data_IF_368433750844
#
_entry.id   IF_368433750844
#
_cell.length_a   1.000
_cell.length_b   1.000
_cell.length_c   1.000
_cell.angle_alpha   90.00
_cell.angle_beta   90.00
_cell.angle_gamma   90.00
#
_symmetry.space_group_name_H-M   'P 1'
#
loop_
_entity.id
_entity.type
_entity.pdbx_description
1 polymer ?
#
# COMPACT_ATOMS: atom_id res chain seq x y z
N UNK A 1 25.80 -18.42 -3.45
CA UNK A 1 24.99 -17.17 -3.94
C UNK A 1 23.76 -17.33 -4.80
N UNK A 2 23.65 -18.40 -5.22
CA UNK A 2 22.11 -19.26 -5.70
C UNK A 2 22.23 -18.55 -6.70
N UNK A 3 20.81 -18.09 -7.11
CA UNK A 3 20.26 -17.57 -8.58
C UNK A 3 19.64 -16.56 -7.91
N UNK A 4 20.14 -15.55 -6.68
CA UNK A 4 19.57 -14.05 -6.33
C UNK A 4 19.41 -13.11 -7.59
N UNK A 5 21.11 -12.93 -7.75
CA UNK A 5 21.60 -11.62 -8.92
C UNK A 5 20.50 -11.81 -9.85
N UNK A 6 20.79 -13.03 -10.72
CA UNK A 6 19.97 -13.19 -11.68
C UNK A 6 18.57 -12.90 -11.34
N UNK A 7 17.46 -13.71 -10.06
CA UNK A 7 16.17 -13.38 -9.63
C UNK A 7 15.72 -11.68 -9.75
N UNK A 8 17.16 -11.36 -9.07
CA UNK A 8 16.32 -9.94 -8.53
C UNK A 8 16.55 -8.53 -9.69
N UNK A 9 17.32 -8.93 -10.75
CA UNK A 9 17.64 -8.33 -12.22
C UNK A 9 16.48 -8.14 -13.23
N UNK A 10 15.95 -9.69 -13.13
CA UNK A 10 14.71 -9.99 -13.85
C UNK A 10 14.04 -10.98 -13.18
N UNK A 11 13.09 -10.68 -12.14
CA UNK A 11 11.96 -11.99 -11.94
C UNK A 11 11.40 -13.45 -12.66
N UNK A 12 10.76 -11.97 -13.78
CA UNK A 12 9.94 -12.26 -14.61
C UNK A 12 10.52 -13.22 -15.88
N UNK A 13 11.92 -12.78 -16.25
CA UNK A 13 12.58 -13.53 -17.29
C UNK A 13 13.27 -14.99 -16.87
N UNK A 14 13.72 -14.88 -15.50
CA UNK A 14 14.13 -15.96 -14.40
C UNK A 14 13.01 -16.82 -14.50
N UNK A 15 11.80 -16.78 -14.30
CA UNK A 15 10.95 -17.46 -13.89
C UNK A 15 10.51 -18.07 -15.13
N UNK A 16 10.49 -17.53 -16.39
CA UNK A 16 9.63 -18.04 -17.62
C UNK A 16 11.12 -19.36 -18.09
N UNK A 17 11.65 -18.73 -17.89
CA UNK A 17 12.97 -19.59 -18.55
C UNK A 17 12.91 -21.00 -17.41
N UNK A 18 13.09 -20.86 -16.03
CA UNK A 18 13.05 -21.97 -15.10
C UNK A 18 11.54 -22.70 -15.42
N UNK A 19 10.56 -22.21 -15.39
CA UNK A 19 9.17 -23.13 -15.96
C UNK A 19 9.09 -23.98 -17.17
N UNK A 20 10.02 -23.06 -18.49
CA UNK A 20 10.66 -23.66 -19.67
C UNK A 20 11.18 -25.01 -19.30
N UNK A 21 11.90 -24.95 -18.24
CA UNK A 21 13.43 -25.75 -18.17
C UNK A 21 12.71 -26.80 -17.14
N UNK A 22 11.86 -27.00 -16.32
CA UNK A 22 11.56 -27.35 -15.19
C UNK A 22 9.72 -27.70 -14.99
N UNK A 23 9.11 -27.12 -15.57
CA UNK A 23 7.82 -27.19 -15.89
C UNK A 23 7.15 -26.44 -14.99
N UNK A 24 5.72 -26.50 -14.13
CA UNK A 24 5.09 -25.72 -13.51
C UNK A 24 5.35 -25.56 -11.73
N UNK A 25 6.33 -26.77 -11.75
CA UNK A 25 6.73 -26.56 -10.44
C UNK A 25 8.24 -26.73 -10.10
N UNK A 26 9.03 -25.89 -9.49
CA UNK A 26 10.46 -25.93 -9.41
C UNK A 26 10.70 -24.99 -8.08
N UNK A 27 12.05 -26.14 -7.71
CA UNK A 27 12.73 -25.30 -6.31
C UNK A 27 13.84 -24.71 -6.69
N UNK A 28 14.06 -23.58 -5.99
CA UNK A 28 15.41 -23.15 -6.54
C UNK A 28 16.15 -22.32 -5.13
N UNK A 29 17.46 -22.43 -4.99
CA UNK A 29 17.87 -21.85 -4.03
C UNK A 29 18.15 -20.45 -3.84
N UNK A 30 17.75 -19.58 -2.80
CA UNK A 30 17.55 -18.09 -3.69
C UNK A 30 17.93 -17.26 -2.09
N UNK A 31 19.25 -16.79 -1.85
CA UNK A 31 20.00 -16.50 -0.93
C UNK A 31 20.03 -16.80 0.34
N UNK A 32 20.29 -18.55 0.48
CA UNK A 32 20.25 -19.41 1.53
C UNK A 32 19.08 -20.09 1.67
N UNK A 33 17.94 -19.35 1.18
CA UNK A 33 16.65 -20.17 1.10
C UNK A 33 15.86 -20.71 -0.19
N UNK A 34 15.32 -22.42 0.11
CA UNK A 34 15.27 -22.95 -1.02
C UNK A 34 13.84 -22.65 -0.91
N UNK A 35 13.42 -22.05 -2.19
CA UNK A 35 12.08 -21.63 -2.54
C UNK A 35 11.20 -22.44 -3.43
N UNK A 36 10.26 -22.73 -3.70
CA UNK A 36 9.58 -24.01 -4.26
C UNK A 36 8.67 -22.47 -5.02
N UNK A 37 8.65 -22.88 -6.69
CA UNK A 37 7.30 -21.73 -7.05
C UNK A 37 6.62 -22.93 -7.82
N UNK A 38 5.32 -22.29 -7.90
CA UNK A 38 3.95 -22.74 -8.46
C UNK A 38 3.29 -22.23 -9.04
N UNK A 39 3.27 -22.49 -10.68
CA UNK A 39 3.41 -21.37 -11.65
C UNK A 39 1.78 -22.05 -12.38
N UNK A 40 1.46 -23.38 -11.72
CA UNK A 40 -0.01 -23.83 -12.58
C UNK A 40 -1.08 -23.20 -11.95
N UNK A 41 -2.05 -22.10 -12.43
CA UNK A 41 -2.78 -22.01 -12.15
C UNK A 41 -4.14 -22.83 -11.28
N UNK A 42 -4.42 -24.09 -11.24
CA UNK A 42 -5.24 -24.38 -11.22
C UNK A 42 -5.09 -25.22 -9.54
N UNK A 43 -3.54 -25.73 -9.72
CA UNK A 43 -2.67 -25.68 -8.12
C UNK A 43 -3.22 -25.08 -7.29
N UNK A 44 -3.41 -23.40 -7.70
CA UNK A 44 -3.23 -22.34 -6.41
C UNK A 44 -4.92 -22.65 -5.62
N UNK A 45 -5.60 -22.28 -5.86
CA UNK A 45 -6.89 -23.07 -5.02
C UNK A 45 -6.49 -23.87 -3.97
N UNK A 46 -6.07 -24.66 -4.31
CA UNK A 46 -5.75 -25.80 -2.75
C UNK A 46 -4.61 -25.09 -2.29
N UNK A 47 -3.08 -25.01 -2.55
CA UNK A 47 -2.59 -24.20 -2.14
C UNK A 47 -2.48 -23.31 -1.04
N UNK A 48 -3.64 -21.70 -1.11
CA UNK A 48 -4.41 -20.85 -0.49
C UNK A 48 -5.08 -21.26 0.69
N UNK A 49 -5.86 -22.87 0.51
CA UNK A 49 -6.65 -23.35 1.39
C UNK A 49 -6.24 -23.93 2.39
N UNK A 50 -4.51 -24.38 2.55
CA UNK A 50 -3.89 -25.08 3.29
C UNK A 50 -4.01 -24.94 4.53
N UNK A 51 -3.59 -25.83 5.80
CA UNK A 51 -3.89 -25.42 7.00
C UNK A 51 -2.59 -24.36 7.74
N UNK A 52 -2.63 -23.81 8.56
CA UNK A 52 -1.37 -22.98 9.01
C UNK A 52 -0.65 -23.61 9.62
N UNK A 53 -0.73 -24.93 10.09
CA UNK A 53 0.28 -26.28 10.22
C UNK A 53 0.85 -26.28 9.27
N UNK A 54 0.39 -26.48 8.22
CA UNK A 54 1.44 -27.08 7.01
C UNK A 54 1.97 -25.92 5.93
N UNK A 55 1.43 -24.92 5.78
CA UNK A 55 1.68 -23.63 5.40
C UNK A 55 1.07 -22.30 6.12
N UNK A 56 2.48 -21.50 6.82
CA UNK A 56 2.13 -20.38 7.49
C UNK A 56 2.77 -18.92 6.95
N UNK A 57 1.59 -18.87 6.21
CA UNK A 57 1.84 -17.20 5.62
C UNK A 57 2.42 -16.22 6.57
N UNK A 58 1.96 -16.52 8.00
CA UNK A 58 2.01 -15.04 8.87
C UNK A 58 3.62 -15.07 9.41
N UNK A 59 4.44 -15.75 9.48
CA UNK A 59 5.92 -16.07 10.02
C UNK A 59 6.52 -15.05 9.05
N UNK A 60 6.31 -15.43 7.38
CA UNK A 60 6.90 -14.46 6.18
C UNK A 60 6.51 -13.61 6.78
N UNK A 61 5.12 -12.63 7.24
CA UNK A 61 4.93 -11.19 7.29
C UNK A 61 5.29 -10.65 8.27
N UNK A 62 5.38 -11.50 9.78
CA UNK A 62 6.24 -10.62 10.40
C UNK A 62 7.16 -10.52 10.29
N UNK A 63 8.55 -11.57 9.95
CA UNK A 63 9.72 -10.96 9.43
C UNK A 63 9.92 -10.06 8.44
N UNK A 64 8.77 -9.99 7.57
CA UNK A 64 8.68 -8.40 6.75
C UNK A 64 8.44 -7.47 7.28
N UNK A 65 7.41 -7.42 8.09
CA UNK A 65 7.30 -6.30 9.14
C UNK A 65 7.81 -5.80 9.95
N UNK A 66 8.98 -6.62 10.80
CA UNK A 66 9.62 -6.13 11.77
C UNK A 66 10.67 -5.54 10.80
N UNK A 67 11.67 -6.25 9.60
CA UNK A 67 12.63 -5.39 8.74
C UNK A 67 12.18 -4.67 8.07
N UNK A 68 11.32 -4.08 7.73
CA UNK A 68 10.66 -3.33 7.29
C UNK A 68 10.44 -1.78 8.12
N UNK A 69 9.48 -1.93 9.19
CA UNK A 69 9.19 -0.97 10.06
C UNK A 69 9.59 -0.83 11.44
N UNK A 70 10.73 -1.95 11.81
CA UNK A 70 10.62 -2.10 12.77
C UNK A 70 10.02 -2.98 13.92
N UNK A 71 8.72 -3.09 13.29
CA UNK A 71 7.77 -3.64 14.27
C UNK A 71 7.46 -5.13 14.75
N UNK A 72 7.46 -5.44 15.94
CA UNK A 72 7.79 -7.07 16.49
C UNK A 72 6.84 -6.53 16.69
N UNK A 73 5.71 -7.90 16.26
CA UNK A 73 4.16 -8.08 16.53
C UNK A 73 4.10 -8.91 18.15
N UNK A 74 2.83 -9.11 19.30
CA UNK A 74 2.96 -9.72 20.36
C UNK A 74 2.26 -10.78 20.21
N UNK A 75 1.90 -11.15 18.97
CA UNK A 75 1.57 -12.33 18.54
C UNK A 75 -0.35 -13.03 18.58
N UNK A 76 -0.72 -12.00 19.46
CA UNK A 76 -2.14 -11.84 19.88
C UNK A 76 -3.01 -10.69 19.47
N UNK A 77 -2.38 -10.29 18.24
CA UNK A 77 -2.83 -8.67 17.69
C UNK A 77 -3.62 -9.32 16.62
N UNK A 78 -3.99 -10.76 15.88
CA UNK A 78 -4.28 -10.96 14.47
C UNK A 78 -5.88 -11.23 14.69
N UNK A 79 -6.57 -12.11 15.43
CA UNK A 79 -7.48 -12.16 16.02
C UNK A 79 -8.57 -10.63 15.75
N UNK A 80 -8.26 -9.58 17.17
CA UNK A 80 -8.73 -8.57 16.92
C UNK A 80 -8.40 -7.60 15.78
N UNK A 81 -7.02 -7.45 14.73
CA UNK A 81 -6.93 -6.45 13.89
C UNK A 81 -7.84 -7.31 12.93
N UNK A 82 -8.11 -8.25 12.74
CA UNK A 82 -9.03 -9.16 11.58
C UNK A 82 -10.40 -9.01 11.84
N UNK A 83 -11.24 -8.74 13.07
CA UNK A 83 -12.54 -8.27 13.72
C UNK A 83 -12.83 -6.96 13.10
N UNK A 84 -11.61 -5.98 13.79
CA UNK A 84 -11.19 -4.43 12.92
C UNK A 84 -11.26 -4.29 11.73
N UNK A 85 -10.38 -5.19 11.23
CA UNK A 85 -10.57 -4.29 9.22
C UNK A 85 -12.00 -5.41 8.69
N UNK A 86 -12.15 -6.24 9.22
CA UNK A 86 -13.73 -6.26 8.45
C UNK A 86 -14.66 -5.84 9.06
N UNK A 87 -14.57 -5.00 10.12
CA UNK A 87 -15.78 -4.08 10.56
C UNK A 87 -15.61 -2.74 9.76
N UNK A 88 -14.59 -2.14 9.57
CA UNK A 88 -14.20 -1.60 8.80
C UNK A 88 -13.79 -1.12 7.63
N UNK A 89 -13.32 -2.38 6.85
CA UNK A 89 -13.02 -2.46 4.94
C UNK A 89 -13.72 -3.28 4.62
N UNK A 90 -15.14 -3.69 4.83
CA UNK A 90 -16.44 -4.05 4.76
C UNK A 90 -17.61 -3.85 4.71
N UNK A 91 -18.89 -4.35 3.86
CA UNK A 91 -20.03 -4.01 4.12
C UNK A 91 -20.36 -2.77 4.33
N UNK A 92 -21.30 -1.66 5.58
CA UNK A 92 -21.48 -0.44 5.85
C UNK A 92 -20.43 0.22 6.64
N UNK A 93 -19.27 -0.18 7.14
CA UNK A 93 -17.94 -0.10 7.24
C UNK A 93 -17.52 0.87 6.16
N UNK A 94 -17.13 -0.35 5.37
CA UNK A 94 -16.65 0.18 3.77
C UNK A 94 -17.36 1.26 2.99
N UNK A 95 -18.85 1.16 2.46
CA UNK A 95 -19.45 2.21 2.05
C UNK A 95 -19.09 4.27 3.28
N UNK A 96 -19.04 3.33 4.46
CA UNK A 96 -18.11 5.41 5.15
C UNK A 96 -17.07 5.89 4.67
N UNK A 97 -16.40 4.74 4.69
CA UNK A 97 -14.55 5.13 3.76
C UNK A 97 -14.88 5.43 2.75
N UNK A 98 -15.40 4.63 1.88
CA UNK A 98 -15.61 5.20 0.71
C UNK A 98 -16.16 6.51 0.07
N UNK A 99 -17.07 6.58 0.82
CA UNK A 99 -17.30 8.13 1.06
C UNK A 99 -16.78 9.62 1.55
N UNK A 100 -16.14 9.30 2.40
CA UNK A 100 -14.94 9.86 3.02
C UNK A 100 -13.48 9.86 2.06
N UNK A 101 -13.42 8.78 0.95
CA UNK A 101 -12.43 9.09 0.37
C UNK A 101 -13.02 9.66 -1.17
N UNK A 102 -14.01 9.68 -1.52
CA UNK A 102 -14.81 10.37 -2.48
C UNK A 102 -14.47 12.31 -2.10
N UNK A 103 -15.03 12.32 -0.71
CA UNK A 103 -15.18 13.58 -0.36
C UNK A 103 -13.58 14.33 -0.46
N UNK A 104 -12.80 13.42 0.07
CA UNK A 104 -11.25 13.59 0.59
C UNK A 104 -10.68 13.81 -0.86
N UNK A 105 -10.84 13.16 -2.04
CA UNK A 105 -10.70 12.85 -3.51
C UNK A 105 -10.78 14.52 -3.99
N UNK A 106 -11.71 14.51 -4.26
CA UNK A 106 -12.59 15.97 -4.75
C UNK A 106 -11.99 17.38 -4.10
N UNK A 107 -11.82 17.50 -2.70
CA UNK A 107 -11.11 18.15 -2.13
C UNK A 107 -9.72 18.55 -2.65
N UNK A 108 -8.81 17.35 -2.51
CA UNK A 108 -7.68 17.39 -2.99
C UNK A 108 -7.35 17.51 -4.39
N UNK A 109 -8.39 16.98 -5.44
CA UNK A 109 -8.00 17.28 -7.00
C UNK A 109 -8.89 19.07 -7.13
N UNK A 110 -9.87 19.27 -6.70
CA UNK A 110 -10.10 20.68 -7.18
C UNK A 110 -10.10 22.13 -6.48
N UNK A 111 -8.85 21.71 -5.03
CA UNK A 111 -9.11 22.83 -4.38
C UNK A 111 -8.04 24.02 -5.06
N UNK A 112 -7.15 23.47 -6.47
CA UNK A 112 -6.27 24.76 -7.52
C UNK A 112 -7.85 25.01 -8.57
N UNK A 113 -8.54 24.63 -8.34
CA UNK A 113 -10.17 25.18 -9.21
C UNK A 113 -10.84 26.71 -8.88
N UNK A 114 -10.75 26.36 -7.56
CA UNK A 114 -11.86 27.55 -6.83
C UNK A 114 -10.86 28.73 -6.36
N UNK A 115 -9.40 29.47 -6.49
CA UNK A 115 -8.88 30.28 -6.18
C UNK A 115 -9.31 31.56 -7.95
N UNK A 116 -10.09 32.17 -7.34
CA UNK A 116 -11.01 33.28 -7.87
C UNK A 116 -9.91 34.30 -8.70
N UNK A 117 -8.54 34.05 -9.07
CA UNK A 117 -7.52 34.85 -10.43
C UNK A 117 -7.57 34.31 -11.33
N UNK A 118 -8.01 35.22 -12.48
CA UNK A 118 -8.26 34.95 -14.12
C UNK A 118 -7.48 34.47 -14.61
N UNK A 119 -6.23 33.61 -14.37
CA UNK A 119 -5.54 32.73 -14.72
C UNK A 119 -5.69 31.22 -14.44
N UNK A 120 -5.82 30.24 -15.04
CA UNK A 120 -6.07 28.96 -15.10
C UNK A 120 -4.87 28.48 -15.93
N UNK A 121 -4.01 28.64 -15.28
CA UNK A 121 -2.83 27.75 -16.16
C UNK A 121 -2.32 27.02 -16.20
N UNK A 122 -2.43 26.04 -17.17
CA UNK A 122 -2.03 24.22 -17.24
C UNK A 122 -1.02 24.88 -16.72
N UNK A 123 -1.04 23.34 -15.42
CA UNK A 123 0.01 22.50 -15.00
C UNK A 123 0.71 21.36 -15.48
N UNK A 124 1.73 21.36 -15.90
CA UNK A 124 2.76 20.60 -15.79
C UNK A 124 3.23 19.26 -15.39
N UNK A 125 2.99 18.69 -14.67
CA UNK A 125 3.65 17.52 -13.64
C UNK A 125 3.26 16.06 -14.47
N UNK A 126 4.19 14.90 -14.36
CA UNK A 126 4.46 13.54 -14.21
C UNK A 126 2.96 12.99 -13.77
N UNK A 127 2.53 11.94 -14.90
CA UNK A 127 0.84 11.64 -14.31
C UNK A 127 1.45 11.10 -12.74
N UNK A 128 2.38 9.48 -12.82
CA UNK A 128 2.25 9.10 -11.96
C UNK A 128 2.48 9.92 -10.50
N UNK A 129 3.42 10.97 -10.54
CA UNK A 129 3.49 12.26 -9.15
C UNK A 129 2.20 12.15 -8.84
N UNK A 130 1.41 13.01 -10.18
CA UNK A 130 -0.01 13.63 -10.06
C UNK A 130 -1.21 12.53 -9.31
N UNK A 131 -1.06 11.08 -9.87
CA UNK A 131 -2.19 10.67 -9.12
C UNK A 131 -1.78 9.97 -7.34
N UNK A 132 -0.26 9.60 -7.46
CA UNK A 132 0.31 9.02 -6.00
C UNK A 132 -0.23 9.71 -5.28
N UNK A 133 0.30 11.07 -5.70
CA UNK A 133 0.12 12.50 -4.63
C UNK A 133 -1.39 12.27 -4.26
N UNK A 134 -2.15 12.39 -5.10
CA UNK A 134 -3.80 12.82 -4.77
C UNK A 134 -4.32 11.74 -4.23
N UNK A 135 -3.98 10.53 -4.77
CA UNK A 135 -4.40 9.22 -3.80
C UNK A 135 -3.88 8.95 -2.45
N UNK A 136 -3.04 9.34 -2.00
CA UNK A 136 -2.11 9.31 -1.09
C UNK A 136 -2.68 9.93 0.04
N UNK A 137 -2.54 10.95 -0.81
CA UNK A 137 -3.15 12.84 0.48
C UNK A 137 -5.10 12.20 0.89
N UNK A 138 -5.78 11.76 0.02
CA UNK A 138 -7.05 11.58 -0.16
C UNK A 138 -6.92 10.07 0.69
N UNK A 139 -6.46 9.13 0.67
CA UNK A 139 -6.32 8.16 1.44
C UNK A 139 -5.84 8.35 2.93
N UNK A 140 -5.05 8.75 3.41
CA UNK A 140 -4.31 9.40 4.19
C UNK A 140 -5.32 10.05 5.54
N UNK A 141 -6.16 11.27 4.89
CA UNK A 141 -7.60 12.07 5.53
C UNK A 141 -8.31 10.87 5.75
N UNK A 142 -8.76 10.03 4.80
CA UNK A 142 -9.97 8.70 5.12
C UNK A 142 -10.01 7.86 6.03
N UNK A 143 -8.56 7.63 6.31
CA UNK A 143 -7.88 6.75 7.53
C UNK A 143 -7.89 7.13 8.65
N UNK A 144 -7.18 8.66 8.51
CA UNK A 144 -6.83 9.25 9.86
C UNK A 144 -7.66 10.26 10.33
N UNK A 145 -8.38 10.24 9.73
CA UNK A 145 -9.16 11.85 9.86
C UNK A 145 -8.88 13.10 9.33
N UNK A 146 -9.56 13.77 9.47
CA UNK A 146 -9.66 15.37 9.28
C UNK A 146 -10.01 16.63 10.04
N UNK A 147 -8.65 17.60 9.91
CA UNK A 147 -8.85 18.73 11.07
C UNK A 147 -10.02 19.13 11.78
N UNK A 148 -10.11 19.00 12.96
CA UNK A 148 -11.35 19.36 13.45
C UNK A 148 -12.15 21.14 13.34
N UNK A 149 -13.00 21.08 12.60
CA UNK A 149 -13.74 22.38 12.44
C UNK A 149 -14.11 23.16 13.95
N UNK A 150 -13.50 23.77 14.39
CA UNK A 150 -13.80 24.44 15.44
C UNK A 150 -15.37 25.10 15.03
N UNK A 151 -16.14 25.52 15.91
CA UNK A 151 -17.43 26.62 15.83
C UNK A 151 -17.48 28.31 15.55
N UNK A 152 -15.97 28.48 15.04
CA UNK A 152 -15.66 29.85 14.81
C UNK A 152 -16.07 30.06 13.12
N UNK A 153 -16.02 31.43 12.78
CA UNK A 153 -16.06 31.89 10.91
C UNK A 153 -15.13 31.65 10.97
N UNK A 154 -15.07 30.89 9.73
CA UNK A 154 -13.61 30.66 8.59
C UNK A 154 -12.89 30.01 9.41
N UNK A 155 -12.96 28.65 10.18
CA UNK A 155 -12.66 27.50 10.81
C UNK A 155 -12.49 26.24 9.86
N UNK A 156 -13.46 26.57 8.66
CA UNK A 156 -13.44 25.79 7.52
C UNK A 156 -12.57 25.38 7.32
N UNK A 157 -12.11 26.73 6.39
CA UNK A 157 -11.00 26.95 5.33
C UNK A 157 -10.02 26.49 5.87
N UNK A 158 -9.51 27.25 7.01
CA UNK A 158 -8.49 26.95 7.63
C UNK A 158 -8.03 25.81 8.36
N UNK A 159 -9.02 24.69 8.49
CA UNK A 159 -9.09 23.50 8.37
C UNK A 159 -8.38 22.45 6.79
N UNK A 160 -9.04 22.93 6.18
CA UNK A 160 -8.75 22.31 5.31
C UNK A 160 -7.44 22.72 4.81
N UNK A 161 -6.76 23.81 5.02
CA UNK A 161 -5.18 24.29 4.35
C UNK A 161 -4.46 23.46 5.77
N UNK A 162 -4.83 23.42 6.67
CA UNK A 162 -4.18 22.74 7.56
C UNK A 162 -3.90 20.97 7.22
N UNK A 163 -5.22 20.56 6.49
CA UNK A 163 -5.24 19.24 6.15
C UNK A 163 -4.23 19.14 4.95
N UNK A 164 -4.43 20.16 3.80
CA UNK A 164 -3.53 20.42 2.97
C UNK A 164 -2.45 20.18 3.37
N UNK A 165 -1.51 20.98 4.19
CA UNK A 165 -0.29 21.47 4.56
C UNK A 165 0.59 20.26 5.22
N UNK A 166 -0.60 19.29 6.07
CA UNK A 166 -0.13 18.05 6.43
C UNK A 166 0.31 17.07 5.72
N UNK A 167 -1.38 16.54 4.78
CA UNK A 167 -1.17 15.69 4.07
C UNK A 167 -0.12 15.69 2.80
N UNK A 168 0.55 16.90 2.70
CA UNK A 168 1.32 17.22 1.37
C UNK A 168 2.79 17.25 2.14
N UNK A 169 3.21 17.47 3.14
CA UNK A 169 4.29 17.39 3.99
C UNK A 169 4.43 15.54 4.22
N UNK A 170 3.60 15.09 4.65
CA UNK A 170 3.67 13.25 5.02
C UNK A 170 3.98 12.79 3.92
N UNK A 171 3.31 12.81 2.51
CA UNK A 171 3.30 12.72 1.28
C UNK A 171 4.87 12.63 0.57
N UNK A 172 5.70 13.91 1.02
CA UNK A 172 7.17 13.81 0.69
C UNK A 172 7.67 13.25 1.70
N UNK A 173 7.65 12.88 3.10
CA UNK A 173 8.12 11.99 3.65
C UNK A 173 7.92 10.52 3.16
N UNK A 174 6.85 10.00 3.60
CA UNK A 174 6.33 8.82 3.22
C UNK A 174 7.10 8.41 1.31
N UNK A 175 7.26 9.12 0.60
CA UNK A 175 8.14 8.77 -0.77
C UNK A 175 9.47 8.72 -0.88
N UNK A 176 10.14 9.64 0.29
CA UNK A 176 11.94 9.24 0.73
C UNK A 176 11.76 7.74 1.30
N UNK A 177 11.38 7.37 1.90
CA UNK A 177 11.22 5.59 2.32
C UNK A 177 10.37 4.92 1.42
N UNK A 178 9.75 5.23 0.44
CA UNK A 178 8.99 4.12 -0.32
C UNK A 178 9.91 4.00 -1.87
N UNK A 179 10.92 4.88 -2.03
CA UNK A 179 11.70 4.50 -2.51
C UNK A 179 13.13 3.35 -2.54
N UNK A 180 12.96 3.63 -0.98
CA UNK A 180 14.74 2.88 -0.64
C UNK A 180 13.31 1.25 0.23
N UNK A 181 12.60 0.78 -0.24
CA UNK A 181 11.47 -0.14 0.08
C UNK A 181 12.06 -1.49 -0.49
N UNK A 182 12.51 -1.34 -1.85
CA UNK A 182 12.87 -2.53 -2.71
C UNK A 182 14.48 -2.68 -2.32
N UNK A 183 14.60 -2.06 -1.89
CA UNK A 183 16.50 -1.91 -1.46
C UNK A 183 16.63 -2.69 0.24
N UNK A 184 15.85 -2.70 1.02
CA UNK A 184 15.32 -3.23 2.05
C UNK A 184 14.59 -4.54 2.48
N UNK A 185 14.16 -5.05 1.14
CA UNK A 185 13.40 -6.34 1.09
C UNK A 185 14.30 -7.13 0.60
#
# INVERSE_FOLDING_TARGET
MGHVLEFRRDSIKFLDRMKQKHGDVFTVQLGGFYLTFILDPLSLGTFVKESPEKLDFNTFARNLVERLFGYKSLGNEKQPLMKTSHKHLRGPGLEVLTQAMMCNLQNVMLQNIDSSTDQKTWLEDRLFKCSYKAVFRAGYLSLFGNASHNCEPGSVEKAKEKDQAESETLFHEFRKYDQLVPNLA
#
